data_IF_500975703489
#
_entry.id   IF_500975703489
#
_cell.length_a   1.000
_cell.length_b   1.000
_cell.length_c   1.000
_cell.angle_alpha   90.00
_cell.angle_beta   90.00
_cell.angle_gamma   90.00
#
_symmetry.space_group_name_H-M   'P 1'
#
loop_
_entity.id
_entity.type
_entity.pdbx_description
1 polymer ?
2 water ?
#
# COMPACT_ATOMS: atom_id res chain seq x y z
N UNK A 1 -15.37 -8.92 -29.82
CA UNK A 1 -14.65 -10.07 -29.20
C UNK A 1 -14.67 -9.88 -27.70
N UNK A 2 -13.83 -8.97 -27.24
CA UNK A 2 -13.76 -8.71 -25.83
C UNK A 2 -12.31 -8.68 -25.44
N UNK A 3 -12.04 -7.92 -24.40
CA UNK A 3 -10.71 -7.80 -23.86
C UNK A 3 -10.43 -9.08 -23.12
N UNK A 4 -9.25 -9.14 -22.53
CA UNK A 4 -8.84 -10.27 -21.71
C UNK A 4 -9.83 -10.36 -20.56
N UNK A 5 -10.04 -9.21 -19.90
CA UNK A 5 -10.94 -9.13 -18.77
C UNK A 5 -12.27 -9.80 -18.98
N UNK A 6 -12.86 -9.68 -20.15
CA UNK A 6 -14.14 -10.35 -20.29
C UNK A 6 -14.14 -11.76 -20.87
N UNK A 7 -13.00 -12.27 -21.33
CA UNK A 7 -13.03 -13.66 -21.77
C UNK A 7 -12.94 -14.34 -20.39
N UNK A 8 -12.29 -13.64 -19.46
CA UNK A 8 -12.11 -14.13 -18.10
C UNK A 8 -13.41 -14.17 -17.31
N UNK A 9 -14.15 -13.05 -17.32
CA UNK A 9 -15.45 -12.98 -16.61
C UNK A 9 -16.49 -13.86 -17.27
N UNK A 10 -16.19 -14.37 -18.47
CA UNK A 10 -17.15 -15.18 -19.20
C UNK A 10 -17.05 -16.68 -19.03
N UNK A 11 -16.03 -17.10 -18.30
CA UNK A 11 -15.83 -18.52 -18.04
C UNK A 11 -15.97 -18.61 -16.53
N UNK A 12 -16.96 -19.39 -16.09
CA UNK A 12 -17.21 -19.54 -14.66
C UNK A 12 -16.29 -20.53 -13.99
N UNK A 13 -15.00 -20.26 -14.10
CA UNK A 13 -13.96 -21.09 -13.52
C UNK A 13 -12.77 -20.19 -13.22
N UNK A 14 -12.91 -18.89 -13.52
CA UNK A 14 -11.85 -17.91 -13.28
C UNK A 14 -12.35 -16.94 -12.21
N UNK A 15 -13.43 -17.33 -11.54
CA UNK A 15 -14.06 -16.53 -10.49
C UNK A 15 -13.06 -15.92 -9.49
N UNK A 16 -12.21 -16.79 -8.95
CA UNK A 16 -11.21 -16.38 -7.98
C UNK A 16 -10.27 -15.39 -8.65
N UNK A 17 -9.82 -15.72 -9.86
CA UNK A 17 -8.90 -14.88 -10.61
C UNK A 17 -9.39 -13.43 -10.80
N UNK A 18 -10.65 -13.25 -11.21
CA UNK A 18 -11.21 -11.91 -11.42
C UNK A 18 -11.31 -11.10 -10.13
N UNK A 19 -11.93 -11.66 -9.10
CA UNK A 19 -12.04 -10.98 -7.80
C UNK A 19 -10.62 -10.52 -7.48
N UNK A 20 -9.70 -11.47 -7.56
CA UNK A 20 -8.30 -11.18 -7.28
C UNK A 20 -7.80 -10.07 -8.17
N UNK A 21 -8.32 -10.01 -9.41
CA UNK A 21 -7.89 -8.96 -10.33
C UNK A 21 -8.44 -7.62 -9.83
N UNK A 22 -9.70 -7.65 -9.39
CA UNK A 22 -10.35 -6.45 -8.89
C UNK A 22 -9.56 -5.95 -7.68
N UNK A 23 -9.36 -6.87 -6.75
CA UNK A 23 -8.64 -6.59 -5.52
C UNK A 23 -7.26 -6.01 -5.77
N UNK A 24 -6.60 -6.43 -6.85
CA UNK A 24 -5.28 -5.87 -7.16
C UNK A 24 -5.51 -4.61 -7.98
N UNK A 25 -6.74 -4.42 -8.42
CA UNK A 25 -7.06 -3.27 -9.22
C UNK A 25 -6.31 -3.35 -10.52
N UNK A 26 -6.48 -4.48 -11.22
CA UNK A 26 -5.82 -4.71 -12.51
C UNK A 26 -6.91 -4.92 -13.54
N UNK A 27 -8.11 -4.47 -13.17
CA UNK A 27 -9.26 -4.61 -14.03
C UNK A 27 -9.16 -3.70 -15.23
N UNK A 28 -9.02 -2.39 -15.01
CA UNK A 28 -8.94 -1.46 -16.12
C UNK A 28 -7.83 -1.86 -17.07
N UNK A 29 -6.67 -2.15 -16.49
CA UNK A 29 -5.50 -2.54 -17.27
C UNK A 29 -5.80 -3.66 -18.26
N UNK A 30 -6.44 -4.72 -17.78
CA UNK A 30 -6.75 -5.84 -18.66
C UNK A 30 -8.05 -5.62 -19.42
N UNK A 31 -8.70 -4.49 -19.18
CA UNK A 31 -9.94 -4.18 -19.88
C UNK A 31 -9.76 -2.98 -20.80
N UNK A 32 -8.67 -2.25 -20.62
CA UNK A 32 -8.39 -1.09 -21.47
C UNK A 32 -7.75 -1.60 -22.76
N UNK A 33 -6.67 -0.95 -23.20
CA UNK A 33 -6.00 -1.37 -24.43
C UNK A 33 -4.59 -1.90 -24.19
N UNK A 34 -4.04 -2.64 -25.15
CA UNK A 34 -2.69 -3.17 -25.02
C UNK A 34 -2.46 -4.51 -25.69
N UNK A 35 -1.31 -5.11 -25.40
CA UNK A 35 -0.96 -6.42 -25.96
C UNK A 35 -0.38 -7.30 -24.86
N UNK A 36 -1.23 -8.14 -24.29
CA UNK A 36 -0.81 -9.01 -23.21
C UNK A 36 -1.04 -10.49 -23.47
N UNK A 37 -0.17 -11.31 -22.90
CA UNK A 37 -0.32 -12.75 -23.00
C UNK A 37 -0.56 -13.10 -21.53
N UNK A 38 -1.79 -13.54 -21.27
CA UNK A 38 -2.22 -13.86 -19.92
C UNK A 38 -2.31 -15.36 -19.67
N UNK A 39 -1.59 -15.85 -18.66
CA UNK A 39 -1.67 -17.26 -18.30
C UNK A 39 -2.62 -17.24 -17.12
N UNK A 40 -3.84 -17.68 -17.36
CA UNK A 40 -4.85 -17.65 -16.32
C UNK A 40 -5.09 -18.94 -15.57
N UNK A 41 -4.85 -18.93 -14.25
CA UNK A 41 -5.07 -20.11 -13.43
C UNK A 41 -6.56 -20.27 -13.19
N UNK A 42 -7.05 -21.51 -13.25
CA UNK A 42 -8.45 -21.82 -13.03
C UNK A 42 -8.67 -21.84 -11.53
N UNK A 43 -9.94 -21.90 -11.13
CA UNK A 43 -10.28 -21.95 -9.72
C UNK A 43 -9.52 -23.09 -9.09
N UNK A 44 -9.42 -24.18 -9.83
CA UNK A 44 -8.68 -25.35 -9.35
C UNK A 44 -7.24 -25.00 -9.01
N UNK A 45 -6.58 -24.20 -9.86
CA UNK A 45 -5.20 -23.82 -9.59
C UNK A 45 -5.15 -23.19 -8.20
N UNK A 46 -6.09 -22.30 -7.92
CA UNK A 46 -6.14 -21.66 -6.61
C UNK A 46 -6.58 -22.72 -5.59
N UNK A 47 -7.56 -23.55 -5.96
CA UNK A 47 -8.09 -24.60 -5.08
C UNK A 47 -7.00 -25.60 -4.67
N UNK A 48 -6.03 -25.80 -5.56
CA UNK A 48 -4.93 -26.73 -5.34
C UNK A 48 -3.95 -26.26 -4.27
N UNK A 49 -3.91 -24.95 -4.04
CA UNK A 49 -3.00 -24.36 -3.08
C UNK A 49 -3.11 -24.90 -1.66
N UNK A 50 -1.95 -25.04 -0.98
CA UNK A 50 -1.84 -25.52 0.40
C UNK A 50 -2.18 -24.29 1.29
N UNK A 51 -2.90 -24.53 2.41
CA UNK A 51 -3.33 -23.46 3.32
C UNK A 51 -2.43 -22.29 3.77
N UNK A 52 -1.25 -22.55 4.33
CA UNK A 52 -0.40 -21.41 4.74
C UNK A 52 -0.05 -20.60 3.50
N UNK A 53 0.12 -21.31 2.38
CA UNK A 53 0.45 -20.70 1.10
C UNK A 53 -0.78 -20.03 0.46
N UNK A 54 -1.97 -20.53 0.78
CA UNK A 54 -3.21 -19.95 0.25
C UNK A 54 -3.37 -18.59 0.95
N UNK A 55 -3.06 -18.57 2.24
CA UNK A 55 -3.19 -17.36 3.05
C UNK A 55 -2.11 -16.31 2.81
N UNK A 56 -0.91 -16.75 2.45
CA UNK A 56 0.17 -15.81 2.18
C UNK A 56 -0.11 -15.04 0.89
N UNK A 57 -0.68 -15.75 -0.09
CA UNK A 57 -1.00 -15.17 -1.39
C UNK A 57 -2.20 -14.22 -1.34
N UNK A 58 -3.32 -14.75 -0.86
CA UNK A 58 -4.59 -14.05 -0.77
C UNK A 58 -4.84 -13.27 0.51
N UNK A 59 -4.01 -13.47 1.53
CA UNK A 59 -4.22 -12.72 2.75
C UNK A 59 -3.29 -11.53 2.79
N UNK A 60 -2.79 -11.12 1.62
CA UNK A 60 -1.83 -10.04 1.55
C UNK A 60 -1.93 -9.29 0.23
N UNK A 61 -2.45 -8.07 0.26
CA UNK A 61 -2.64 -7.27 -0.97
C UNK A 61 -1.38 -7.14 -1.81
N UNK A 62 -0.21 -7.07 -1.18
CA UNK A 62 1.01 -6.94 -1.97
C UNK A 62 1.39 -8.24 -2.60
N UNK A 63 1.05 -9.33 -1.92
CA UNK A 63 1.29 -10.63 -2.44
C UNK A 63 0.65 -10.70 -3.82
N UNK A 64 -0.68 -10.83 -3.85
CA UNK A 64 -1.46 -10.93 -5.09
C UNK A 64 -0.97 -10.03 -6.21
N UNK A 65 -0.97 -8.73 -6.00
CA UNK A 65 -0.52 -7.78 -7.01
C UNK A 65 0.75 -8.33 -7.66
N UNK A 66 1.68 -8.73 -6.82
CA UNK A 66 2.94 -9.28 -7.29
C UNK A 66 2.77 -10.51 -8.15
N UNK A 67 2.08 -11.50 -7.62
CA UNK A 67 1.84 -12.75 -8.33
C UNK A 67 0.91 -12.59 -9.53
N UNK A 68 -0.22 -11.93 -9.35
CA UNK A 68 -1.16 -11.74 -10.46
C UNK A 68 -0.45 -11.05 -11.62
N UNK A 69 0.39 -10.07 -11.30
CA UNK A 69 1.15 -9.29 -12.29
C UNK A 69 2.17 -10.14 -13.01
N UNK A 70 2.52 -11.28 -12.39
CA UNK A 70 3.52 -12.17 -12.96
C UNK A 70 2.95 -13.15 -14.01
N UNK A 71 1.63 -13.39 -13.99
CA UNK A 71 1.00 -14.31 -14.94
C UNK A 71 0.68 -13.55 -16.21
N UNK A 72 0.94 -12.23 -16.18
CA UNK A 72 0.66 -11.37 -17.31
C UNK A 72 1.84 -10.93 -18.18
N UNK A 73 1.89 -11.49 -19.38
CA UNK A 73 2.95 -11.18 -20.32
C UNK A 73 2.90 -9.79 -20.92
N UNK A 74 4.05 -9.37 -21.45
CA UNK A 74 4.21 -8.07 -22.06
C UNK A 74 3.77 -8.04 -23.51
N UNK A 75 4.08 -9.11 -24.24
CA UNK A 75 3.74 -9.20 -25.64
C UNK A 75 2.55 -10.11 -25.85
N UNK A 76 2.14 -10.28 -27.09
CA UNK A 76 1.06 -11.20 -27.36
C UNK A 76 1.81 -12.36 -27.97
N UNK A 77 1.50 -13.56 -27.49
CA UNK A 77 2.18 -14.75 -27.95
C UNK A 77 1.24 -15.95 -27.96
N UNK A 78 0.95 -16.45 -29.16
CA UNK A 78 0.09 -17.60 -29.34
C UNK A 78 1.01 -18.79 -29.60
N UNK A 79 0.45 -19.99 -29.65
CA UNK A 79 1.22 -21.21 -29.89
C UNK A 79 2.11 -21.09 -31.13
N UNK A 80 1.51 -21.11 -32.32
CA UNK A 80 2.31 -20.92 -33.51
C UNK A 80 2.96 -19.62 -33.13
N UNK A 81 4.29 -19.57 -33.08
CA UNK A 81 4.97 -18.36 -32.65
C UNK A 81 6.06 -18.75 -31.65
N UNK A 82 6.00 -19.99 -31.18
CA UNK A 82 7.00 -20.52 -30.25
C UNK A 82 7.91 -21.42 -31.10
N UNK A 83 9.02 -20.86 -31.59
CA UNK A 83 9.94 -21.63 -32.41
C UNK A 83 11.16 -22.00 -31.59
N UNK A 84 11.35 -21.26 -30.50
CA UNK A 84 12.45 -21.48 -29.57
C UNK A 84 11.88 -21.14 -28.20
N UNK A 85 12.63 -21.46 -27.15
CA UNK A 85 12.22 -21.16 -25.77
C UNK A 85 12.13 -19.64 -25.61
N UNK A 86 10.90 -19.14 -25.50
CA UNK A 86 10.63 -17.70 -25.36
C UNK A 86 10.49 -17.15 -23.93
N UNK A 87 11.13 -16.01 -23.69
CA UNK A 87 11.06 -15.36 -22.39
C UNK A 87 10.24 -14.06 -22.50
N UNK A 88 9.20 -13.97 -21.68
CA UNK A 88 8.30 -12.82 -21.68
C UNK A 88 8.37 -11.97 -20.44
N UNK A 89 8.70 -10.69 -20.59
CA UNK A 89 8.76 -9.83 -19.43
C UNK A 89 7.33 -9.80 -18.88
N UNK A 90 7.17 -10.22 -17.64
CA UNK A 90 5.84 -10.20 -16.99
C UNK A 90 5.67 -8.75 -16.58
N UNK A 91 4.44 -8.31 -16.32
CA UNK A 91 4.30 -6.93 -15.90
C UNK A 91 4.96 -6.77 -14.51
N UNK A 92 5.29 -7.89 -13.87
CA UNK A 92 5.92 -7.88 -12.56
C UNK A 92 7.41 -7.57 -12.68
N UNK A 93 8.01 -7.93 -13.81
CA UNK A 93 9.42 -7.68 -14.03
C UNK A 93 10.17 -8.95 -14.40
N UNK A 94 9.75 -10.05 -13.84
CA UNK A 94 10.43 -11.29 -14.11
C UNK A 94 9.80 -12.06 -15.27
N UNK A 95 10.67 -12.76 -15.98
CA UNK A 95 10.37 -13.56 -17.17
C UNK A 95 9.44 -14.73 -16.98
N UNK A 96 8.78 -15.11 -18.08
CA UNK A 96 7.88 -16.26 -18.14
C UNK A 96 8.48 -17.16 -19.22
N UNK A 97 8.99 -18.34 -18.84
CA UNK A 97 9.58 -19.28 -19.81
C UNK A 97 8.50 -20.05 -20.54
N UNK A 98 8.28 -19.68 -21.80
CA UNK A 98 7.26 -20.29 -22.63
C UNK A 98 7.94 -21.21 -23.63
N UNK A 99 7.26 -22.28 -24.00
CA UNK A 99 7.81 -23.20 -24.99
C UNK A 99 6.75 -24.16 -25.48
N UNK A 100 7.11 -25.04 -26.40
CA UNK A 100 6.15 -25.93 -27.00
C UNK A 100 6.54 -27.40 -27.14
N UNK A 101 5.60 -28.30 -26.87
CA UNK A 101 5.81 -29.74 -27.01
C UNK A 101 4.48 -30.46 -27.24
N UNK A 102 4.44 -31.22 -28.33
CA UNK A 102 3.26 -31.97 -28.77
C UNK A 102 2.00 -31.11 -28.83
N UNK A 103 2.20 -29.86 -29.27
CA UNK A 103 1.13 -28.88 -29.44
C UNK A 103 0.65 -28.28 -28.12
N UNK A 104 1.22 -28.79 -27.03
CA UNK A 104 0.95 -28.32 -25.69
C UNK A 104 2.01 -27.26 -25.32
N UNK A 105 1.54 -26.04 -25.11
CA UNK A 105 2.40 -24.93 -24.74
C UNK A 105 2.73 -25.07 -23.26
N UNK A 106 3.87 -24.55 -22.82
CA UNK A 106 4.23 -24.62 -21.42
C UNK A 106 4.78 -23.29 -20.89
N UNK A 107 4.58 -23.05 -19.60
CA UNK A 107 5.01 -21.83 -18.93
C UNK A 107 5.59 -22.15 -17.56
N UNK A 108 6.91 -22.05 -17.42
CA UNK A 108 7.54 -22.37 -16.15
C UNK A 108 7.31 -23.84 -15.84
N UNK A 109 7.57 -24.68 -16.84
CA UNK A 109 7.41 -26.13 -16.72
C UNK A 109 6.01 -26.54 -16.24
N UNK A 110 4.96 -25.91 -16.77
CA UNK A 110 3.60 -26.25 -16.39
C UNK A 110 2.77 -26.20 -17.66
N UNK A 111 2.03 -27.27 -17.94
CA UNK A 111 1.20 -27.39 -19.13
C UNK A 111 -0.08 -26.57 -19.14
N UNK A 112 -0.32 -25.94 -20.28
CA UNK A 112 -1.50 -25.11 -20.47
C UNK A 112 -2.69 -26.02 -20.77
N UNK A 113 -3.72 -25.92 -19.96
CA UNK A 113 -4.92 -26.74 -20.14
C UNK A 113 -5.63 -26.42 -21.44
N UNK A 114 -5.40 -25.22 -21.96
CA UNK A 114 -6.05 -24.77 -23.20
C UNK A 114 -5.27 -23.62 -23.83
N UNK A 115 -4.49 -23.90 -24.89
CA UNK A 115 -3.71 -22.84 -25.54
C UNK A 115 -4.50 -21.64 -26.04
N UNK A 116 -3.78 -20.53 -26.09
CA UNK A 116 -4.25 -19.23 -26.51
C UNK A 116 -5.71 -19.03 -26.91
N UNK A 117 -6.35 -18.14 -26.17
CA UNK A 117 -7.73 -17.73 -26.40
C UNK A 117 -7.57 -16.24 -26.72
N UNK A 118 -8.22 -15.76 -27.76
CA UNK A 118 -8.09 -14.35 -28.12
C UNK A 118 -8.94 -13.34 -27.33
N UNK A 119 -8.60 -12.08 -27.57
CA UNK A 119 -9.23 -10.93 -26.93
C UNK A 119 -8.68 -9.72 -27.66
N UNK A 120 -9.52 -8.70 -27.78
CA UNK A 120 -9.16 -7.48 -28.47
C UNK A 120 -7.85 -6.85 -28.01
N UNK A 121 -7.38 -7.24 -26.82
CA UNK A 121 -6.16 -6.65 -26.28
C UNK A 121 -5.19 -7.66 -25.67
N UNK A 122 -4.90 -8.71 -26.43
CA UNK A 122 -3.99 -9.73 -25.95
C UNK A 122 -4.55 -11.11 -26.23
N UNK A 123 -4.08 -12.09 -25.47
CA UNK A 123 -4.52 -13.46 -25.63
C UNK A 123 -4.36 -14.11 -24.27
N UNK A 124 -5.14 -15.16 -23.96
CA UNK A 124 -4.94 -15.83 -22.67
C UNK A 124 -4.76 -17.32 -22.89
N UNK A 125 -3.96 -17.93 -22.03
CA UNK A 125 -3.67 -19.36 -22.08
C UNK A 125 -4.07 -19.90 -20.71
N UNK A 126 -4.98 -20.87 -20.68
CA UNK A 126 -5.47 -21.45 -19.43
C UNK A 126 -4.53 -22.47 -18.82
N UNK A 127 -4.25 -22.33 -17.53
CA UNK A 127 -3.37 -23.26 -16.82
C UNK A 127 -4.03 -23.59 -15.47
N UNK A 128 -3.58 -24.65 -14.81
CA UNK A 128 -4.20 -25.08 -13.56
C UNK A 128 -3.32 -25.22 -12.30
N UNK A 129 -2.50 -24.20 -12.09
CA UNK A 129 -1.62 -24.07 -10.93
C UNK A 129 -1.18 -22.63 -11.10
N UNK A 130 -0.90 -21.94 -9.99
CA UNK A 130 -0.47 -20.53 -10.01
C UNK A 130 1.04 -20.50 -10.21
N UNK A 131 1.55 -19.55 -10.97
CA UNK A 131 3.00 -19.49 -11.18
C UNK A 131 3.76 -18.90 -9.99
N UNK B 1 -11.76 20.90 23.75
CA UNK B 1 -11.06 19.80 24.48
C UNK B 1 -11.69 18.47 24.11
N UNK B 2 -10.90 17.41 24.12
CA UNK B 2 -11.47 16.12 23.78
C UNK B 2 -11.29 15.74 22.34
N UNK B 3 -10.63 14.62 22.14
CA UNK B 3 -10.29 14.10 20.83
C UNK B 3 -9.18 15.01 20.36
N UNK B 4 -8.00 14.44 20.27
CA UNK B 4 -6.86 15.18 19.80
C UNK B 4 -7.36 15.67 18.45
N UNK B 5 -8.08 14.80 17.77
CA UNK B 5 -8.58 15.16 16.45
C UNK B 5 -9.54 16.33 16.36
N UNK B 6 -10.39 16.56 17.35
CA UNK B 6 -11.25 17.74 17.21
C UNK B 6 -10.37 18.94 17.58
N UNK B 7 -9.18 18.69 18.14
CA UNK B 7 -8.32 19.82 18.45
C UNK B 7 -7.74 20.28 17.11
N UNK B 8 -7.23 19.32 16.34
CA UNK B 8 -6.65 19.64 15.05
C UNK B 8 -7.70 20.20 14.08
N UNK B 9 -8.89 19.59 14.12
CA UNK B 9 -10.01 19.98 13.25
C UNK B 9 -10.55 21.39 13.42
N UNK B 10 -10.60 21.86 14.66
CA UNK B 10 -11.14 23.18 14.91
C UNK B 10 -10.17 24.33 14.91
N UNK B 11 -8.88 24.04 14.73
CA UNK B 11 -7.88 25.09 14.71
C UNK B 11 -7.23 25.14 13.34
N UNK B 12 -7.29 26.32 12.72
CA UNK B 12 -6.76 26.50 11.37
C UNK B 12 -5.26 26.43 11.16
N UNK B 13 -4.49 26.15 12.20
CA UNK B 13 -3.03 26.03 12.05
C UNK B 13 -2.69 24.57 11.77
N UNK B 14 -3.71 23.71 11.80
CA UNK B 14 -3.48 22.28 11.58
C UNK B 14 -4.20 21.69 10.37
N UNK B 15 -4.74 22.55 9.51
CA UNK B 15 -5.46 22.06 8.34
C UNK B 15 -4.65 21.07 7.48
N UNK B 16 -3.43 21.43 7.12
CA UNK B 16 -2.58 20.52 6.34
C UNK B 16 -2.44 19.21 7.10
N UNK B 17 -2.12 19.31 8.40
CA UNK B 17 -1.99 18.14 9.26
C UNK B 17 -3.27 17.30 9.23
N UNK B 18 -4.42 17.96 9.25
CA UNK B 18 -5.71 17.27 9.21
C UNK B 18 -5.89 16.46 7.94
N UNK B 19 -5.60 17.08 6.80
CA UNK B 19 -5.74 16.37 5.55
C UNK B 19 -4.76 15.20 5.62
N UNK B 20 -3.60 15.44 6.22
CA UNK B 20 -2.57 14.41 6.34
C UNK B 20 -3.00 13.18 7.15
N UNK B 21 -3.86 13.35 8.15
CA UNK B 21 -4.30 12.19 8.90
C UNK B 21 -5.33 11.38 8.13
N UNK B 22 -6.21 12.06 7.39
CA UNK B 22 -7.20 11.33 6.63
C UNK B 22 -6.69 10.69 5.34
N UNK B 23 -5.59 11.15 4.78
CA UNK B 23 -5.10 10.47 3.60
C UNK B 23 -4.20 9.38 4.15
N UNK B 24 -3.76 9.59 5.38
CA UNK B 24 -2.91 8.62 6.06
C UNK B 24 -3.84 7.54 6.61
N UNK B 25 -5.11 7.90 6.75
CA UNK B 25 -6.10 6.98 7.26
C UNK B 25 -5.89 6.70 8.75
N UNK B 26 -5.41 7.70 9.48
CA UNK B 26 -5.17 7.59 10.91
C UNK B 26 -6.30 8.28 11.67
N UNK B 27 -7.24 8.84 10.92
CA UNK B 27 -8.33 9.60 11.55
C UNK B 27 -9.11 8.92 12.67
N UNK B 28 -9.73 7.77 12.42
CA UNK B 28 -10.49 7.14 13.50
C UNK B 28 -9.67 6.96 14.80
N UNK B 29 -8.43 6.49 14.69
CA UNK B 29 -7.61 6.29 15.90
C UNK B 29 -7.59 7.49 16.85
N UNK B 30 -7.07 8.61 16.35
CA UNK B 30 -6.94 9.82 17.13
C UNK B 30 -8.24 10.56 17.42
N UNK B 31 -9.31 10.16 16.74
CA UNK B 31 -10.61 10.78 16.98
C UNK B 31 -11.29 9.77 17.89
N UNK B 32 -10.54 8.72 18.23
CA UNK B 32 -11.06 7.67 19.09
C UNK B 32 -10.21 7.48 20.34
N UNK B 33 -10.81 6.81 21.32
CA UNK B 33 -10.20 6.60 22.62
C UNK B 33 -8.85 5.93 22.72
N UNK B 34 -8.12 6.38 23.73
CA UNK B 34 -6.80 5.86 24.01
C UNK B 34 -6.10 6.99 24.70
N UNK B 35 -4.78 6.89 24.78
CA UNK B 35 -3.96 7.89 25.44
C UNK B 35 -2.84 8.22 24.45
N UNK B 36 -2.74 9.49 24.06
CA UNK B 36 -1.73 9.90 23.09
C UNK B 36 -1.09 11.25 23.34
N UNK B 37 0.13 11.42 22.81
CA UNK B 37 0.86 12.67 22.89
C UNK B 37 1.36 12.97 21.47
N UNK B 38 0.52 13.69 20.72
CA UNK B 38 0.83 14.06 19.34
C UNK B 38 1.39 15.47 19.19
N UNK B 39 2.61 15.54 18.66
CA UNK B 39 3.31 16.79 18.43
C UNK B 39 2.83 17.26 17.06
N UNK B 40 1.91 18.21 17.11
CA UNK B 40 1.23 18.76 15.95
C UNK B 40 1.93 19.78 15.05
N UNK B 41 2.42 19.34 13.87
CA UNK B 41 3.08 20.31 12.99
C UNK B 41 2.04 21.22 12.35
N UNK B 42 2.24 22.53 12.48
CA UNK B 42 1.35 23.53 11.92
C UNK B 42 1.50 23.63 10.39
N UNK B 43 0.69 24.48 9.76
CA UNK B 43 0.77 24.64 8.31
C UNK B 43 2.13 25.21 7.93
N UNK B 44 2.72 26.02 8.80
CA UNK B 44 4.05 26.61 8.58
C UNK B 44 5.07 25.50 8.36
N UNK B 45 5.05 24.54 9.28
CA UNK B 45 5.94 23.40 9.22
C UNK B 45 5.93 22.79 7.82
N UNK B 46 4.79 22.25 7.41
CA UNK B 46 4.69 21.66 6.08
C UNK B 46 5.21 22.64 5.01
N UNK B 47 4.75 23.90 5.05
CA UNK B 47 5.19 24.91 4.09
C UNK B 47 6.68 25.24 4.14
N UNK B 48 7.37 24.71 5.15
CA UNK B 48 8.79 24.93 5.30
C UNK B 48 9.57 23.73 4.79
N UNK B 49 8.92 22.59 4.69
CA UNK B 49 9.59 21.38 4.21
C UNK B 49 10.33 21.62 2.90
N UNK B 50 11.55 21.06 2.78
CA UNK B 50 12.29 21.24 1.53
C UNK B 50 11.41 20.55 0.49
N UNK B 51 11.39 21.07 -0.76
CA UNK B 51 10.59 20.56 -1.87
C UNK B 51 10.69 19.10 -2.34
N UNK B 52 11.87 18.51 -2.29
CA UNK B 52 12.03 17.12 -2.72
C UNK B 52 11.26 16.26 -1.74
N UNK B 53 11.50 16.53 -0.45
CA UNK B 53 10.88 15.80 0.63
C UNK B 53 9.38 16.13 0.78
N UNK B 54 9.00 17.39 0.58
CA UNK B 54 7.57 17.72 0.68
C UNK B 54 6.87 16.80 -0.31
N UNK B 55 7.53 16.57 -1.44
CA UNK B 55 7.00 15.72 -2.49
C UNK B 55 7.04 14.25 -2.09
N UNK B 56 8.15 13.85 -1.47
CA UNK B 56 8.39 12.49 -1.02
C UNK B 56 7.60 12.01 0.22
N UNK B 57 7.15 12.96 1.04
CA UNK B 57 6.38 12.64 2.22
C UNK B 57 4.89 12.80 1.94
N UNK B 58 4.56 13.88 1.21
CA UNK B 58 3.18 14.22 0.88
C UNK B 58 2.48 13.58 -0.33
N UNK B 59 3.23 13.10 -1.31
CA UNK B 59 2.57 12.49 -2.45
C UNK B 59 2.77 11.00 -2.41
N UNK B 60 2.70 10.46 -1.21
CA UNK B 60 2.97 9.04 -1.00
C UNK B 60 2.36 8.51 0.30
N UNK B 61 1.09 8.12 0.25
CA UNK B 61 0.37 7.62 1.42
C UNK B 61 1.22 6.84 2.42
N UNK B 62 1.97 5.88 1.90
CA UNK B 62 2.83 5.02 2.71
C UNK B 62 3.83 5.76 3.60
N UNK B 63 4.75 6.51 3.00
CA UNK B 63 5.71 7.26 3.81
C UNK B 63 4.94 8.33 4.58
N UNK B 64 3.77 8.69 4.08
CA UNK B 64 2.95 9.68 4.77
C UNK B 64 2.57 9.09 6.13
N UNK B 65 1.85 7.97 6.10
CA UNK B 65 1.45 7.30 7.33
C UNK B 65 2.62 7.15 8.29
N UNK B 66 3.77 6.76 7.76
CA UNK B 66 4.95 6.54 8.59
C UNK B 66 5.36 7.76 9.41
N UNK B 67 5.66 8.87 8.75
CA UNK B 67 6.10 10.07 9.47
C UNK B 67 5.02 10.59 10.42
N UNK B 68 3.75 10.47 10.04
CA UNK B 68 2.65 10.94 10.88
C UNK B 68 2.54 10.13 12.16
N UNK B 69 2.53 8.80 12.03
CA UNK B 69 2.42 7.98 13.23
C UNK B 69 3.70 8.02 14.07
N UNK B 70 4.68 8.79 13.63
CA UNK B 70 5.91 8.94 14.40
C UNK B 70 5.76 10.08 15.40
N UNK B 71 5.05 11.14 15.02
CA UNK B 71 4.84 12.28 15.92
C UNK B 71 3.76 11.94 16.94
N UNK B 72 3.39 10.66 17.02
CA UNK B 72 2.32 10.19 17.92
C UNK B 72 2.80 9.20 18.96
N UNK B 73 3.01 9.67 20.20
CA UNK B 73 3.45 8.79 21.27
C UNK B 73 2.30 7.93 21.79
N UNK B 74 2.58 6.67 22.11
CA UNK B 74 1.52 5.81 22.60
C UNK B 74 1.19 6.02 24.07
N UNK B 75 1.36 7.27 24.51
CA UNK B 75 1.10 7.64 25.90
C UNK B 75 0.95 9.14 26.20
N UNK B 76 0.43 9.43 27.39
CA UNK B 76 0.21 10.79 27.86
C UNK B 76 1.47 11.43 28.48
N UNK B 77 1.75 12.66 28.07
CA UNK B 77 2.90 13.42 28.56
C UNK B 77 2.57 14.91 28.58
N UNK B 78 3.03 15.63 29.61
CA UNK B 78 2.81 17.07 29.72
C UNK B 78 4.08 17.80 30.18
N UNK B 79 4.11 19.13 30.04
CA UNK B 79 5.29 19.89 30.45
C UNK B 79 5.72 19.41 31.83
N UNK B 80 4.99 19.80 32.87
CA UNK B 80 5.34 19.29 34.19
C UNK B 80 5.43 17.81 33.88
N UNK B 81 6.28 17.06 34.57
CA UNK B 81 6.38 15.66 34.22
C UNK B 81 7.37 15.54 33.08
N UNK B 82 8.48 14.85 33.37
CA UNK B 82 9.64 14.60 32.51
C UNK B 82 10.70 15.70 32.65
N UNK B 83 10.53 16.56 33.65
CA UNK B 83 11.44 17.67 33.90
C UNK B 83 12.81 17.63 33.26
N UNK B 84 13.55 16.56 33.49
CA UNK B 84 14.88 16.44 32.91
C UNK B 84 14.75 16.49 31.41
N UNK B 85 14.68 15.29 30.86
CA UNK B 85 14.57 15.02 29.45
C UNK B 85 13.89 13.66 29.52
N UNK B 86 13.03 13.34 28.55
CA UNK B 86 12.36 12.05 28.56
C UNK B 86 12.37 11.45 27.16
N UNK B 87 12.43 10.12 27.09
CA UNK B 87 12.44 9.38 25.83
C UNK B 87 11.02 8.79 25.66
N UNK B 88 10.32 9.15 24.58
CA UNK B 88 8.95 8.65 24.35
C UNK B 88 8.81 7.70 23.15
N UNK B 89 7.86 6.77 23.21
CA UNK B 89 7.69 5.81 22.12
C UNK B 89 6.51 6.10 21.17
N UNK B 90 6.79 6.15 19.87
CA UNK B 90 5.76 6.44 18.84
C UNK B 90 5.14 5.23 18.17
N UNK B 91 4.08 5.49 17.39
CA UNK B 91 3.35 4.44 16.68
C UNK B 91 4.15 3.89 15.52
N UNK B 92 5.06 4.71 15.02
CA UNK B 92 5.91 4.30 13.94
C UNK B 92 6.88 3.30 14.58
N UNK B 93 7.30 3.58 15.81
CA UNK B 93 8.18 2.65 16.51
C UNK B 93 9.43 3.14 17.23
N UNK B 94 10.06 4.18 16.72
CA UNK B 94 11.28 4.64 17.35
C UNK B 94 10.99 5.65 18.46
N UNK B 95 11.88 5.76 19.43
CA UNK B 95 11.65 6.67 20.55
C UNK B 95 11.72 8.11 20.04
N UNK B 96 11.57 9.06 20.94
CA UNK B 96 11.61 10.47 20.57
C UNK B 96 11.91 11.27 21.83
N UNK B 97 12.95 12.12 21.75
CA UNK B 97 13.40 12.93 22.88
C UNK B 97 12.59 14.20 23.08
N UNK B 98 11.99 14.28 24.26
CA UNK B 98 11.14 15.39 24.68
C UNK B 98 11.90 16.04 25.82
N UNK B 99 12.45 17.23 25.58
CA UNK B 99 13.23 17.91 26.60
C UNK B 99 12.45 19.01 27.32
N UNK B 100 13.17 19.87 28.03
CA UNK B 100 12.51 20.94 28.79
C UNK B 100 13.50 22.00 29.24
N UNK B 101 13.59 23.09 28.48
CA UNK B 101 14.52 24.13 28.88
C UNK B 101 13.83 25.45 29.17
N UNK B 102 13.97 25.88 30.43
CA UNK B 102 13.37 27.12 30.91
C UNK B 102 11.96 27.15 30.32
N UNK B 103 11.18 26.18 30.77
CA UNK B 103 9.80 25.90 30.34
C UNK B 103 9.47 26.02 28.85
N UNK B 104 10.22 25.24 28.07
CA UNK B 104 10.09 25.13 26.63
C UNK B 104 10.44 23.67 26.35
N UNK B 105 9.44 22.90 25.94
CA UNK B 105 9.63 21.47 25.68
C UNK B 105 10.26 21.30 24.30
N UNK B 106 10.92 20.18 24.10
CA UNK B 106 11.54 19.94 22.80
C UNK B 106 11.36 18.52 22.33
N UNK B 107 11.19 18.35 21.03
CA UNK B 107 11.07 17.01 20.47
C UNK B 107 12.20 16.94 19.46
N UNK B 108 13.32 16.31 19.81
CA UNK B 108 14.42 16.25 18.87
C UNK B 108 14.89 17.67 18.64
N UNK B 109 15.15 18.33 19.77
CA UNK B 109 15.58 19.71 19.79
C UNK B 109 14.59 20.63 19.09
N UNK B 110 13.41 20.14 18.77
CA UNK B 110 12.47 21.04 18.13
C UNK B 110 11.56 21.72 19.15
N UNK B 111 11.56 23.06 19.16
CA UNK B 111 10.72 23.78 20.10
C UNK B 111 9.23 23.56 19.92
N UNK B 112 8.53 24.11 20.90
CA UNK B 112 7.10 23.97 21.01
C UNK B 112 6.46 25.34 21.18
N UNK B 113 5.40 25.62 20.44
CA UNK B 113 4.70 26.91 20.59
C UNK B 113 3.50 26.59 21.48
N UNK B 114 3.50 27.15 22.68
CA UNK B 114 2.46 26.89 23.69
C UNK B 114 1.98 25.44 23.62
N UNK B 115 2.41 24.64 24.61
CA UNK B 115 2.17 23.21 24.87
C UNK B 115 0.97 22.81 25.73
N UNK B 116 0.91 21.51 25.99
CA UNK B 116 -0.08 20.90 26.86
C UNK B 116 -1.58 20.99 26.57
N UNK B 117 -1.98 20.96 25.29
CA UNK B 117 -3.42 21.04 24.98
C UNK B 117 -4.10 19.75 25.40
N UNK B 118 -5.12 19.85 26.25
CA UNK B 118 -5.75 18.63 26.67
C UNK B 118 -6.84 18.13 25.76
N UNK B 119 -6.89 16.82 25.66
CA UNK B 119 -7.91 16.19 24.88
C UNK B 119 -8.45 15.13 25.78
N UNK B 120 -9.56 14.56 25.37
CA UNK B 120 -10.19 13.51 26.12
C UNK B 120 -9.36 12.26 25.88
N UNK B 121 -8.64 12.23 24.76
CA UNK B 121 -7.82 11.06 24.49
C UNK B 121 -6.33 11.35 24.40
N UNK B 122 -5.89 12.46 24.97
CA UNK B 122 -4.47 12.73 24.91
C UNK B 122 -4.08 14.17 25.11
N UNK B 123 -2.94 14.55 24.55
CA UNK B 123 -2.51 15.90 24.71
C UNK B 123 -1.68 16.38 23.52
N UNK B 124 -1.98 17.59 23.07
CA UNK B 124 -1.32 18.14 21.90
C UNK B 124 -0.27 19.23 22.13
N UNK B 125 0.88 19.03 21.50
CA UNK B 125 1.98 20.00 21.60
C UNK B 125 2.24 20.60 20.24
N UNK B 126 1.86 21.85 20.10
CA UNK B 126 2.02 22.57 18.85
C UNK B 126 3.45 22.73 18.44
N UNK B 127 3.77 22.24 17.26
CA UNK B 127 5.11 22.41 16.75
C UNK B 127 5.04 23.14 15.43
N UNK B 128 6.20 23.64 15.04
CA UNK B 128 6.30 24.43 13.82
C UNK B 128 7.34 23.87 12.87
N UNK B 129 7.68 22.59 13.08
CA UNK B 129 8.62 21.91 12.22
C UNK B 129 8.20 20.46 12.23
N UNK B 130 8.15 19.86 11.04
CA UNK B 130 7.78 18.46 10.88
C UNK B 130 8.97 17.64 11.37
N UNK B 131 8.70 16.45 11.90
CA UNK B 131 9.76 15.62 12.45
C UNK B 131 10.14 14.36 11.66
#
# INVERSE_FOLDING_TARGET
>A
MGTVMDVLKGDNRFSMLVAAIQSAGLTETLNREGVYTVFAPTNEAFRALPPRERSRLLGDAKELANILKYHIGDEILVSGGIGALVRLKSLQGDKLEVSLKNNVVSVNKEPVAEPDIMATNGVVHVITNVLQ
>B
MGTVMDVLKGDNRFSMLVAAIQSAGLTETLNREGVYTVFAPTNEAFRALPPRERSRLLGDAKELANILKYHIGDEILVSGGIGALVRLKSLQGDKLEVSLKNNVVSVNKEPVAEPDIMATNGVVHVITNVLQ
#
